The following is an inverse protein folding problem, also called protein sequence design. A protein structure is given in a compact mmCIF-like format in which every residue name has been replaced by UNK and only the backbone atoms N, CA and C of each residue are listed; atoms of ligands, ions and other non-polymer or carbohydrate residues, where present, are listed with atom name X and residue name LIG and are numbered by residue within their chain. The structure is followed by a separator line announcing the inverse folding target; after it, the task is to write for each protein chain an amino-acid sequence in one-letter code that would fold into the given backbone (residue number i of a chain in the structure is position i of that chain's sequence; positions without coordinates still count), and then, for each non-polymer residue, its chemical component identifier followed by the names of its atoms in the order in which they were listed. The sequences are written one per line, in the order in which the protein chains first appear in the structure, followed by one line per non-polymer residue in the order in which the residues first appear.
data_IF_760582316228
#
_entry.id   IF_760582316228
#
_cell.length_a   1.000
_cell.length_b   1.000
_cell.length_c   1.000
_cell.angle_alpha   90.00
_cell.angle_beta   90.00
_cell.angle_gamma   90.00
#
_symmetry.space_group_name_H-M   'P 1'
#
loop_
_entity.id
_entity.type
_entity.pdbx_description
1 polymer ?
#
# COMPACT_ATOMS: atom_id res chain seq x y z
N UNK A 1 -21.49 -6.79 2.59
CA UNK A 1 -21.72 -5.51 2.63
C UNK A 1 -20.16 -4.81 2.08
N UNK A 2 -19.32 -4.78 1.39
CA UNK A 2 -18.26 -4.21 1.00
C UNK A 2 -18.44 -2.97 0.34
N UNK A 3 -18.00 -2.10 1.49
CA UNK A 3 -18.14 -0.45 1.01
C UNK A 3 -16.67 -0.02 0.62
N UNK A 4 -16.86 0.50 -0.67
CA UNK A 4 -16.03 1.61 -0.87
C UNK A 4 -15.52 2.87 0.24
N UNK A 5 -15.13 2.42 1.59
CA UNK A 5 -14.72 3.64 2.42
C UNK A 5 -14.12 4.81 1.98
N UNK A 6 -14.08 5.72 1.41
CA UNK A 6 -13.55 7.00 1.03
C UNK A 6 -11.82 6.74 0.91
N UNK A 7 -11.58 6.79 0.26
CA UNK A 7 -9.94 5.89 -0.09
C UNK A 7 -9.09 7.14 -0.08
N UNK A 8 -9.85 8.52 -0.02
CA UNK A 8 -8.84 9.30 -0.19
C UNK A 8 -7.91 9.42 1.59
N UNK A 9 -8.51 9.61 2.66
CA UNK A 9 -7.15 9.69 3.77
C UNK A 9 -6.62 8.43 4.23
N UNK A 10 -7.14 7.22 3.22
CA UNK A 10 -6.49 6.12 3.30
C UNK A 10 -5.11 5.70 2.73
N UNK A 11 -5.67 6.20 1.33
CA UNK A 11 -4.21 6.13 0.10
C UNK A 11 -3.25 7.28 0.42
N UNK A 12 -3.73 9.03 1.28
CA UNK A 12 -3.22 10.10 1.82
C UNK A 12 -1.74 9.59 2.26
N UNK A 13 -1.89 8.70 3.29
CA UNK A 13 -1.17 8.09 4.53
C UNK A 13 -0.30 7.14 4.05
N UNK A 14 -0.26 6.35 2.96
CA UNK A 14 0.61 5.37 2.23
C UNK A 14 1.32 6.15 0.93
N UNK A 15 1.12 7.39 0.45
CA UNK A 15 1.99 8.00 -0.66
C UNK A 15 3.36 8.01 -0.19
N UNK A 16 4.20 7.90 -0.99
CA UNK A 16 5.73 7.81 -0.74
C UNK A 16 6.31 6.41 -0.28
N UNK A 17 4.97 5.06 -0.04
CA UNK A 17 5.53 4.29 0.62
C UNK A 17 5.60 3.12 -0.94
N UNK A 18 6.70 2.27 -0.67
CA UNK A 18 6.98 0.95 -1.31
C UNK A 18 5.76 0.36 -1.40
N UNK A 19 5.92 -0.27 -2.44
CA UNK A 19 4.61 -1.27 -2.24
C UNK A 19 5.47 -2.57 -3.20
N UNK A 20 5.74 -3.92 -2.26
CA UNK A 20 6.23 -4.91 -2.74
C UNK A 20 5.17 -5.97 -3.22
N UNK A 21 5.39 -7.18 -4.82
CA UNK A 21 4.36 -8.02 -4.45
C UNK A 21 4.91 -9.46 -4.67
N UNK A 22 4.76 -10.33 -4.34
CA UNK A 22 4.80 -11.90 -4.58
C UNK A 22 3.44 -12.26 -5.40
N UNK A 23 4.18 -12.79 -6.89
CA UNK A 23 3.31 -13.61 -7.16
C UNK A 23 2.96 -15.36 -7.53
N UNK A 24 1.91 -15.62 -7.06
CA UNK A 24 1.64 -17.06 -7.52
C UNK A 24 0.30 -17.43 -8.07
N UNK A 25 0.26 -18.83 -8.51
CA UNK A 25 -0.44 -19.51 -9.05
C UNK A 25 -1.56 -18.66 -8.68
N UNK A 26 -2.22 -17.56 -9.75
CA UNK A 26 -3.52 -17.62 -9.38
C UNK A 26 -3.90 -16.28 -7.97
N UNK A 27 -2.66 -16.13 -7.40
CA UNK A 27 -2.71 -15.03 -6.47
C UNK A 27 -1.54 -13.98 -5.80
N UNK A 28 -2.25 -12.79 -5.39
CA UNK A 28 -0.22 -11.99 -5.04
C UNK A 28 -0.75 -11.39 -3.75
N UNK A 29 0.69 -11.68 -3.10
CA UNK A 29 1.01 -11.22 -1.69
C UNK A 29 1.62 -9.89 -1.56
N UNK A 30 0.36 -8.81 -1.11
CA UNK A 30 1.20 -7.33 -1.03
C UNK A 30 1.90 -7.02 0.36
N UNK A 31 2.93 -6.37 0.35
CA UNK A 31 3.86 -6.11 1.22
C UNK A 31 3.87 -4.50 1.10
N UNK A 32 3.28 -3.56 2.08
CA UNK A 32 3.84 -1.98 1.90
C UNK A 32 4.90 -1.96 2.95
N UNK A 33 6.27 -0.88 1.99
CA UNK A 33 7.72 -0.86 2.66
C UNK A 33 7.16 0.31 3.77
N UNK A 34 8.43 1.03 4.68
CA UNK A 34 8.09 1.82 5.38
C UNK A 34 8.35 2.98 4.50
N UNK A 35 7.57 4.27 4.98
CA UNK A 35 8.03 5.21 4.40
C UNK A 35 9.49 5.83 4.38
N UNK A 36 9.78 5.97 3.72
CA UNK A 36 11.36 6.65 3.74
C UNK A 36 11.55 8.02 3.77
N UNK A 37 11.40 8.46 4.91
CA UNK A 37 11.55 10.09 5.20
C UNK A 37 12.82 10.02 4.64
N UNK A 38 12.90 11.62 3.86
CA UNK A 38 14.43 12.80 3.84
C UNK A 38 14.79 12.64 5.45
N UNK A 39 15.53 11.65 5.51
CA UNK A 39 16.77 12.24 6.82
C UNK A 39 17.43 13.50 6.74
N UNK A 40 17.26 14.29 6.68
CA UNK A 40 18.15 15.60 6.64
C UNK A 40 18.74 15.20 7.97
#
# INVERSE_FOLDING_TARGET
LISLVPWRPVIDRQLGREVMGIVQSGSVSWQLGRQRGISL
#
